data_IF_764552089418
#
_entry.id   IF_764552089418
#
_cell.length_a   1.000
_cell.length_b   1.000
_cell.length_c   1.000
_cell.angle_alpha   90.00
_cell.angle_beta   90.00
_cell.angle_gamma   90.00
#
_symmetry.space_group_name_H-M   'P 1'
#
loop_
_entity.id
_entity.type
_entity.pdbx_description
1 polymer ?
#
# COMPACT_ATOMS: atom_id res chain seq x y z
N UNK A 1 -11.67 8.77 7.38
CA UNK A 1 -10.71 8.80 6.17
C UNK A 1 -11.90 9.10 5.44
N UNK A 2 -11.29 10.07 3.92
CA UNK A 2 -12.70 10.22 3.04
C UNK A 2 -13.05 8.91 2.20
N UNK A 3 -14.18 9.23 1.73
CA UNK A 3 -14.73 8.11 1.71
C UNK A 3 -13.44 7.47 -0.18
N UNK A 4 -13.09 8.02 -0.73
CA UNK A 4 -12.51 7.79 -1.81
C UNK A 4 -11.09 7.70 -1.63
N UNK A 5 -10.44 7.94 -0.41
CA UNK A 5 -9.25 7.37 -0.20
C UNK A 5 -9.30 5.78 0.86
N UNK A 6 -10.59 5.65 1.38
CA UNK A 6 -11.00 4.30 2.09
C UNK A 6 -11.21 3.11 0.78
N UNK A 7 -11.25 3.76 -0.33
CA UNK A 7 -11.70 3.15 -1.60
C UNK A 7 -10.86 2.66 -2.08
N UNK A 8 -9.19 3.66 -2.20
CA UNK A 8 -8.07 3.52 -2.63
C UNK A 8 -7.46 2.40 -1.29
N UNK A 9 -8.10 2.32 -0.42
CA UNK A 9 -6.91 1.63 0.15
C UNK A 9 -7.81 0.11 0.05
N UNK A 10 -8.67 -0.47 -0.18
CA UNK A 10 -9.48 -1.47 -0.82
C UNK A 10 -9.37 -1.89 -2.06
N UNK A 11 -8.72 -1.19 -2.88
CA UNK A 11 -8.36 -1.54 -4.38
C UNK A 11 -7.21 -1.95 -4.22
N UNK A 12 -6.08 -1.40 -3.05
CA UNK A 12 -5.10 -1.98 -2.92
C UNK A 12 -4.66 -3.41 -2.57
N UNK A 13 -5.50 -3.33 -1.42
CA UNK A 13 -6.30 -4.84 -0.40
C UNK A 13 -6.24 -5.86 -1.44
N UNK A 14 -7.25 -5.60 -2.57
CA UNK A 14 -7.67 -6.39 -3.08
C UNK A 14 -6.79 -6.84 -4.30
N UNK A 15 -5.68 -6.13 -4.93
CA UNK A 15 -4.34 -6.38 -5.94
C UNK A 15 -3.29 -6.68 -4.91
N UNK A 16 -3.17 -7.14 -3.79
CA UNK A 16 -1.60 -7.33 -2.76
C UNK A 16 -2.33 -8.08 -1.81
N UNK A 17 -1.25 -9.87 -2.52
CA UNK A 17 -1.94 -11.09 -1.96
C UNK A 17 -1.64 -11.19 -0.67
N UNK A 18 -0.87 -10.60 -0.25
CA UNK A 18 -0.35 -10.51 1.64
C UNK A 18 -1.65 -10.58 2.61
N UNK A 19 -2.99 -9.72 2.04
CA UNK A 19 -4.11 -9.42 2.67
C UNK A 19 -4.79 -10.26 2.38
N UNK A 20 -5.28 -11.14 3.46
CA UNK A 20 -6.40 -12.14 4.08
C UNK A 20 -7.33 -11.56 4.49
N UNK A 21 -8.58 -12.23 4.80
CA UNK A 21 -9.65 -12.03 5.75
C UNK A 21 -9.16 -12.66 6.91
N UNK A 22 -9.36 -12.02 8.33
CA UNK A 22 -9.60 -12.64 9.51
C UNK A 22 -10.34 -12.41 10.39
N UNK A 23 -10.55 -12.83 11.69
CA UNK A 23 -10.89 -12.59 12.78
C UNK A 23 -9.95 -11.80 13.63
N UNK A 24 -10.42 -10.26 14.22
CA UNK A 24 -10.03 -9.69 15.30
C UNK A 24 -10.84 -8.86 16.24
N UNK A 25 -10.92 -9.85 17.53
CA UNK A 25 -11.77 -9.85 18.66
C UNK A 25 -13.71 -9.28 18.26
N UNK A 26 -13.83 -10.28 17.15
CA UNK A 26 -15.53 -10.93 16.61
C UNK A 26 -15.67 -9.68 15.69
N UNK A 27 -14.62 -9.50 14.90
CA UNK A 27 -14.96 -8.47 13.59
C UNK A 27 -14.47 -9.18 12.54
N UNK A 28 -14.44 -9.22 11.35
CA UNK A 28 -13.82 -9.49 10.39
C UNK A 28 -12.97 -8.23 9.71
N UNK A 29 -11.55 -8.42 9.75
CA UNK A 29 -10.58 -7.32 9.09
C UNK A 29 -9.98 -7.78 8.05
N UNK A 30 -9.35 -6.89 7.22
CA UNK A 30 -8.17 -7.73 6.11
C UNK A 30 -7.20 -7.29 7.06
N UNK A 31 -6.09 -8.20 7.20
CA UNK A 31 -4.99 -8.90 7.50
C UNK A 31 -3.58 -8.95 6.39
N UNK A 32 -2.59 -8.22 5.98
CA UNK A 32 -1.62 -7.72 5.49
C UNK A 32 -0.37 -7.32 5.84
N UNK A 33 0.40 -7.08 4.90
CA UNK A 33 1.85 -6.70 5.42
C UNK A 33 2.17 -5.34 4.43
N UNK A 34 3.33 -4.36 5.02
CA UNK A 34 4.09 -3.58 4.98
C UNK A 34 4.21 -3.93 4.29
N UNK A 35 4.15 -2.80 3.12
CA UNK A 35 5.44 -2.68 1.56
C UNK A 35 6.76 -2.81 2.11
N UNK A 36 7.12 -1.67 2.95
CA UNK A 36 8.24 -1.48 2.93
C UNK A 36 9.22 -2.68 4.21
N UNK A 37 8.04 -3.08 5.27
CA UNK A 37 9.08 -3.72 6.39
C UNK A 37 8.27 -4.74 6.47
N UNK A 38 7.36 -5.57 5.84
CA UNK A 38 6.36 -6.49 5.97
C UNK A 38 5.69 -6.74 7.75
N UNK A 39 5.66 -5.44 8.25
CA UNK A 39 5.05 -5.46 9.49
C UNK A 39 3.57 -5.59 9.09
N UNK A 40 2.59 -6.17 10.09
CA UNK A 40 1.46 -6.82 10.25
C UNK A 40 0.33 -5.25 9.79
N UNK A 41 -0.21 -5.46 9.22
CA UNK A 41 -1.24 -3.79 8.77
C UNK A 41 -2.99 -4.59 9.14
N UNK A 42 -3.19 -4.12 9.86
CA UNK A 42 -5.12 -4.33 10.12
C UNK A 42 -5.83 -3.17 9.27
N UNK A 43 -6.93 -3.49 8.47
CA UNK A 43 -7.40 -2.70 7.96
C UNK A 43 -8.91 -3.23 7.96
N UNK A 44 -9.88 -2.33 8.65
CA UNK A 44 -11.45 -2.61 8.43
C UNK A 44 -11.91 -2.95 6.74
N UNK A 45 -12.89 -3.70 6.67
CA UNK A 45 -13.60 -4.32 5.51
C UNK A 45 -14.22 -3.05 4.98
N UNK A 46 -14.22 -2.05 5.40
CA UNK A 46 -14.67 -0.82 4.94
C UNK A 46 -13.39 0.22 4.59
N UNK A 47 -12.25 -0.29 4.69
CA UNK A 47 -10.90 0.76 4.30
C UNK A 47 -10.53 1.38 5.34
N UNK A 48 -11.35 1.52 6.11
CA UNK A 48 -10.34 2.21 7.00
C UNK A 48 -9.51 1.18 8.36
N UNK A 49 -8.29 1.85 8.10
CA UNK A 49 -6.87 1.25 8.75
C UNK A 49 -7.09 1.49 10.45
N UNK A 50 -7.17 0.02 11.18
CA UNK A 50 -7.02 -0.51 12.22
C UNK A 50 -6.17 0.29 12.42
N UNK A 51 -4.84 -0.68 12.40
CA UNK A 51 -3.47 -0.30 12.51
C UNK A 51 -2.97 0.90 12.03
N UNK A 52 -1.78 1.84 11.89
CA UNK A 52 -1.41 3.19 11.20
C UNK A 52 -1.15 2.94 10.20
N UNK A 53 -1.83 2.53 9.45
CA UNK A 53 -1.64 2.13 8.05
C UNK A 53 -1.36 3.12 7.15
N UNK A 54 -1.12 3.63 5.73
CA UNK A 54 -0.77 4.73 5.37
C UNK A 54 -0.99 4.23 3.73
N UNK A 55 -1.17 4.68 2.61
CA UNK A 55 -1.36 4.53 1.15
C UNK A 55 0.31 5.54 0.89
N UNK A 56 0.92 4.64 0.30
CA UNK A 56 2.45 4.83 -0.22
C UNK A 56 2.66 4.73 -1.71
N UNK A 57 2.92 5.85 -1.97
CA UNK A 57 3.35 5.74 -3.49
C UNK A 57 4.86 5.27 -3.51
N UNK A 58 5.25 4.25 -4.45
CA UNK A 58 6.58 3.87 -4.62
C UNK A 58 7.41 4.44 -5.32
N UNK A 59 7.16 5.11 -6.13
CA UNK A 59 7.94 6.68 -7.18
C UNK A 59 6.67 7.70 -6.15
N UNK A 60 7.50 8.35 -6.02
CA UNK A 60 6.37 9.82 -5.15
C UNK A 60 6.60 10.65 -6.30
N UNK A 61 4.88 11.71 -5.92
CA UNK A 61 4.36 12.22 -7.01
C UNK A 61 4.87 13.53 -7.44
N UNK A 62 5.73 13.59 -6.11
CA UNK A 62 6.37 15.33 -6.98
C UNK A 62 7.41 14.70 -7.83
N UNK A 63 8.03 13.30 -7.77
CA UNK A 63 8.78 12.67 -9.06
C UNK A 63 8.05 11.89 -10.31
N UNK A 64 7.06 12.34 -10.55
CA UNK A 64 6.39 11.60 -11.57
C UNK A 64 5.87 10.61 -11.57
N UNK A 65 5.57 9.80 -10.36
CA UNK A 65 4.81 8.70 -9.56
C UNK A 65 3.02 9.12 -9.84
N UNK A 66 2.47 8.01 -10.27
CA UNK A 66 1.06 8.24 -10.61
C UNK A 66 0.07 7.58 -8.99
N UNK A 67 -1.24 7.64 -8.99
CA UNK A 67 -2.08 7.14 -8.70
C UNK A 67 -2.32 5.27 -9.04
N UNK A 68 -2.00 4.73 -10.21
CA UNK A 68 -2.01 3.68 -10.58
C UNK A 68 -2.09 2.65 -9.22
N UNK A 69 -2.49 1.63 -9.24
CA UNK A 69 -2.29 0.56 -8.13
C UNK A 69 -1.00 0.11 -8.00
N UNK A 70 -0.35 -0.09 -9.29
CA UNK A 70 1.46 -0.71 -9.38
C UNK A 70 2.38 0.13 -8.74
N UNK A 71 1.76 1.62 -8.64
CA UNK A 71 2.66 2.54 -7.67
C UNK A 71 2.07 3.21 -6.53
N UNK A 72 0.76 2.08 -6.06
CA UNK A 72 0.66 1.88 -4.95
C UNK A 72 0.45 0.61 -3.83
N UNK A 73 0.79 1.11 -2.36
CA UNK A 73 1.05 0.38 -1.54
C UNK A 73 0.74 0.67 -0.58
N UNK A 74 0.53 -0.60 0.54
CA UNK A 74 0.16 0.00 2.26
C UNK A 74 1.29 0.05 3.10
N UNK A 75 1.68 1.00 3.52
CA UNK A 75 3.06 1.24 4.35
C UNK A 75 2.45 1.65 6.32
N UNK A 76 3.42 0.75 7.05
CA UNK A 76 3.32 1.57 8.42
C UNK A 76 3.52 2.62 8.65
N UNK A 77 3.00 3.66 9.51
CA UNK A 77 3.50 4.89 10.09
C UNK A 77 5.06 4.84 10.20
N UNK A 78 5.69 4.11 10.71
CA UNK A 78 7.28 4.44 11.19
C UNK A 78 7.94 4.48 9.91
N UNK A 79 6.86 3.60 8.74
CA UNK A 79 8.38 3.66 7.37
C UNK A 79 7.04 4.87 6.54
N UNK A 80 6.36 5.06 6.40
CA UNK A 80 5.88 6.83 6.00
C UNK A 80 6.29 7.59 6.42
N UNK A 81 6.26 7.69 7.84
CA UNK A 81 7.36 8.76 8.86
C UNK A 81 8.83 8.83 8.05
N UNK A 82 9.17 7.99 8.37
CA UNK A 82 10.98 7.32 7.59
C UNK A 82 10.61 8.39 6.12
N UNK A 83 9.92 8.28 5.31
CA UNK A 83 9.83 8.72 3.91
C UNK A 83 10.04 10.42 3.89
N UNK A 84 9.50 11.33 5.13
CA UNK A 84 8.99 12.53 4.33
C UNK A 84 10.32 13.37 5.21
N UNK A 85 11.68 13.03 5.28
CA UNK A 85 12.49 13.05 4.56
C UNK A 85 13.18 13.28 3.70
N UNK A 86 12.84 12.73 2.48
CA UNK A 86 12.91 12.71 1.10
C UNK A 86 12.72 13.53 0.26
N UNK A 87 12.57 14.62 0.66
CA UNK A 87 11.71 15.70 -0.37
C UNK A 87 13.26 16.34 -0.78
N UNK A 88 14.38 16.04 -0.92
CA UNK A 88 15.58 15.73 -1.58
C UNK A 88 15.45 16.17 -2.82
N UNK A 89 15.58 17.49 -3.65
CA UNK A 89 15.24 17.83 -4.99
C UNK A 89 16.58 16.95 -6.20
N UNK A 90 17.48 16.41 -5.60
CA UNK A 90 18.09 15.22 -5.94
C UNK A 90 17.79 13.69 -5.60
N UNK A 91 16.44 13.59 -5.61
CA UNK A 91 15.80 12.30 -5.27
C UNK A 91 16.58 11.35 -6.14
N UNK A 92 16.34 12.25 -7.85
CA UNK A 92 16.34 11.06 -9.07
C UNK A 92 17.53 11.34 -9.62
N UNK A 93 18.98 11.60 -8.92
CA UNK A 93 19.38 11.52 -8.76
C UNK A 93 20.38 10.47 -7.68
N UNK A 94 19.83 10.35 -6.87
CA UNK A 94 20.44 9.60 -5.37
C UNK A 94 19.97 7.85 -6.25
N UNK A 95 21.29 7.41 -6.08
CA UNK A 95 20.87 5.82 -6.33
C UNK A 95 20.43 4.86 -4.79
N UNK A 96 20.79 5.42 -3.91
CA UNK A 96 20.17 4.77 -2.92
C UNK A 96 18.80 4.85 -2.82
N UNK A 97 18.28 6.29 -3.20
CA UNK A 97 16.51 5.94 -3.65
C UNK A 97 16.17 5.17 -4.60
N UNK A 98 16.82 5.65 -5.85
CA UNK A 98 16.55 4.30 -7.30
C UNK A 98 16.62 2.91 -6.73
N UNK A 99 17.28 2.36 -5.81
CA UNK A 99 17.31 0.66 -5.16
C UNK A 99 16.43 0.82 -4.58
N UNK A 100 15.98 1.51 -3.42
CA UNK A 100 14.82 1.80 -2.82
C UNK A 100 13.41 1.43 -3.31
N UNK A 101 13.11 2.54 -4.24
CA UNK A 101 12.21 2.42 -5.81
C UNK A 101 12.21 1.23 -6.31
N UNK A 102 12.84 0.69 -6.95
CA UNK A 102 13.61 -0.61 -7.89
C UNK A 102 13.16 -1.91 -6.78
N UNK A 103 13.29 -1.67 -5.41
CA UNK A 103 13.17 -2.53 -4.53
C UNK A 103 11.38 -2.72 -4.17
N UNK A 104 10.81 -1.63 -4.12
CA UNK A 104 9.37 -1.39 -3.85
C UNK A 104 8.66 -1.95 -4.76
N UNK A 105 8.99 -1.81 -6.05
CA UNK A 105 8.25 -2.35 -7.28
C UNK A 105 8.25 -3.88 -7.41
N UNK A 106 9.46 -4.08 -7.45
CA UNK A 106 9.71 -5.69 -7.29
C UNK A 106 8.93 -6.31 -6.67
N UNK A 107 8.97 -5.86 -4.91
CA UNK A 107 8.13 -6.54 -4.21
C UNK A 107 6.66 -6.56 -4.79
N UNK A 108 6.25 -5.17 -5.11
CA UNK A 108 4.87 -4.70 -5.38
C UNK A 108 4.49 -5.62 -6.83
N UNK A 109 5.03 -6.19 -7.65
CA UNK A 109 4.61 -7.48 -8.52
C UNK A 109 4.67 -8.57 -8.08
N UNK A 110 5.51 -9.02 -7.24
CA UNK A 110 5.63 -10.32 -6.21
C UNK A 110 4.65 -10.17 -5.69
N UNK A 111 3.60 -9.40 -4.98
CA UNK A 111 2.51 -9.95 -4.18
C UNK A 111 1.39 -9.19 -5.31
N UNK A 112 1.35 -9.01 -6.51
CA UNK A 112 0.08 -8.46 -7.51
C UNK A 112 -0.60 -9.66 -7.52
N UNK A 113 -1.60 -9.48 -7.01
CA UNK A 113 -3.13 -10.47 -7.25
C UNK A 113 -4.18 -10.04 -7.76
N UNK A 114 -4.27 -10.86 -9.74
CA UNK A 114 -5.44 -9.83 -10.57
C UNK A 114 -6.87 -10.42 -9.20
N UNK A 115 -7.13 -8.47 -9.13
CA UNK A 115 -8.62 -8.33 -8.19
C UNK A 115 -9.25 -9.28 -9.21
N UNK A 116 -10.07 -10.36 -8.58
CA UNK A 116 -11.21 -11.13 -8.76
C UNK A 116 -12.37 -10.09 -10.01
N UNK A 117 -13.12 -10.18 -10.93
CA UNK A 117 -13.99 -9.35 -11.32
C UNK A 117 -15.00 -9.31 -10.13
N UNK A 118 -15.18 -8.13 -10.42
CA UNK A 118 -16.70 -8.51 -9.52
C UNK A 118 -17.85 -9.21 -10.07
N UNK A 119 -18.16 -10.50 -9.04
CA UNK A 119 -19.54 -11.33 -9.56
C UNK A 119 -20.34 -10.52 -9.96
N UNK A 120 -20.32 -11.04 -11.53
CA UNK A 120 -21.48 -10.40 -12.12
C UNK A 120 -22.86 -11.22 -11.33
N UNK A 121 -23.43 -10.43 -10.82
CA UNK A 121 -24.92 -10.88 -10.24
C UNK A 121 -25.66 -11.34 -11.34
N UNK A 122 -26.13 -11.81 -11.71
CA UNK A 122 -27.02 -12.82 -13.03
C UNK A 122 -27.90 -12.00 -13.35
#
# INVERSE_FOLDING_TARGET
MSASKRRRVLDIIATDNTFERTDFRGREVWLGKCLHCNAHLMVDLNGDPISRATIEHIIPRTHGGTDALENLGLACARCNQGKGSRHDPRYNKDARAQELVARLQARRRERWRIPEAPDSED
#
